data_IF_579411109946
#
_entry.id   IF_579411109946
#
_cell.length_a   1.000
_cell.length_b   1.000
_cell.length_c   1.000
_cell.angle_alpha   90.00
_cell.angle_beta   90.00
_cell.angle_gamma   90.00
#
_symmetry.space_group_name_H-M   'P 1'
#
loop_
_entity.id
_entity.type
_entity.pdbx_description
1 polymer ?
#
# COMPACT_ATOMS: atom_id res chain seq x y z
N UNK A 1 4.37 -10.83 19.60
CA UNK A 1 3.71 -11.46 18.49
C UNK A 1 3.40 -10.16 17.56
N UNK A 2 3.96 -10.23 16.28
CA UNK A 2 3.50 -8.85 15.70
C UNK A 2 2.81 -9.35 14.81
N UNK A 3 1.39 -8.20 14.45
CA UNK A 3 0.77 -8.11 13.50
C UNK A 3 0.89 -7.50 12.41
N UNK A 4 0.61 -8.00 11.23
CA UNK A 4 0.90 -6.73 10.08
C UNK A 4 -0.51 -6.88 9.07
N UNK A 5 -1.19 -5.89 8.81
CA UNK A 5 -2.46 -5.36 7.57
C UNK A 5 -1.79 -5.41 6.30
N UNK A 6 -2.56 -6.30 5.05
CA UNK A 6 -2.42 -6.10 4.08
C UNK A 6 -3.80 -6.01 3.31
N UNK A 7 -4.22 -4.46 3.19
CA UNK A 7 -5.58 -4.10 2.86
C UNK A 7 -5.77 -4.26 1.35
N UNK A 8 -6.15 -5.11 0.62
CA UNK A 8 -6.62 -5.21 -0.50
C UNK A 8 -8.09 -4.84 -1.13
N UNK A 9 -8.17 -3.58 -1.58
CA UNK A 9 -9.04 -2.49 -1.87
C UNK A 9 -9.25 -2.06 -3.42
N UNK A 10 -10.13 -1.92 -4.33
CA UNK A 10 -10.25 -1.16 -5.47
C UNK A 10 -9.39 -1.80 -6.44
N UNK A 11 -9.06 -2.84 -6.37
CA UNK A 11 -8.51 -3.81 -7.30
C UNK A 11 -8.50 -3.21 -9.10
N UNK A 12 -7.78 -3.02 -9.73
CA UNK A 12 -7.73 -1.68 -10.88
C UNK A 12 -7.94 -3.00 -11.77
N UNK A 13 -9.46 -2.86 -12.96
CA UNK A 13 -9.60 -3.16 -14.25
C UNK A 13 -8.56 -2.62 -15.34
N UNK A 14 -7.51 -2.21 -15.40
CA UNK A 14 -6.75 -1.78 -16.01
C UNK A 14 -5.71 -2.53 -16.66
N UNK A 15 -5.17 -2.62 -17.72
CA UNK A 15 -4.52 -3.50 -18.18
C UNK A 15 -2.74 -3.51 -17.40
N UNK A 16 -2.04 -4.40 -17.39
CA UNK A 16 -0.80 -4.71 -16.71
C UNK A 16 0.26 -3.31 -16.44
N UNK A 17 0.60 -3.11 -15.48
CA UNK A 17 1.84 -2.34 -15.13
C UNK A 17 2.64 -2.91 -14.71
N UNK A 18 3.96 -2.47 -14.22
CA UNK A 18 4.77 -2.96 -13.09
C UNK A 18 5.09 -1.77 -12.28
N UNK A 19 3.91 -0.89 -12.41
CA UNK A 19 3.54 -0.47 -10.86
C UNK A 19 3.38 -1.17 -9.90
N UNK A 20 3.22 -0.92 -8.41
CA UNK A 20 2.54 -1.04 -6.99
C UNK A 20 2.12 -0.04 -6.47
N UNK A 21 1.22 0.98 -6.86
CA UNK A 21 0.87 1.85 -5.67
C UNK A 21 0.32 1.50 -4.67
N UNK A 22 0.96 2.65 -3.99
CA UNK A 22 0.51 2.68 -2.62
C UNK A 22 0.16 4.03 -2.41
N UNK A 23 -1.48 3.71 -1.35
CA UNK A 23 -1.84 4.91 -0.81
C UNK A 23 -0.96 5.18 0.37
N UNK A 24 -0.99 6.45 0.41
CA UNK A 24 0.24 7.02 1.41
C UNK A 24 1.49 6.42 1.71
N UNK A 25 2.32 6.52 0.53
CA UNK A 25 3.66 6.05 0.65
C UNK A 25 4.34 6.69 2.29
N UNK A 26 5.54 6.27 2.57
CA UNK A 26 5.80 6.59 3.59
C UNK A 26 5.66 6.36 5.07
N UNK A 27 4.16 5.83 4.79
CA UNK A 27 3.37 5.81 6.49
C UNK A 27 3.58 4.02 7.26
N UNK A 28 4.15 3.54 6.26
CA UNK A 28 4.52 2.34 6.44
C UNK A 28 5.46 1.50 6.59
N UNK A 29 6.34 0.68 7.49
CA UNK A 29 7.52 -0.05 7.52
C UNK A 29 7.86 -1.09 6.68
N UNK A 30 6.29 -1.57 6.47
CA UNK A 30 5.79 -2.86 5.47
C UNK A 30 5.82 -2.45 3.98
N UNK A 31 6.27 -1.25 3.81
CA UNK A 31 6.64 -0.59 1.84
C UNK A 31 7.84 -0.86 1.63
N UNK A 32 8.84 -1.16 2.95
CA UNK A 32 10.43 -1.41 2.37
C UNK A 32 10.49 -3.17 2.08
N UNK A 33 9.55 -3.85 2.84
CA UNK A 33 9.59 -5.14 2.38
C UNK A 33 8.75 -5.47 1.21
N UNK A 34 7.62 -4.76 0.56
CA UNK A 34 6.78 -4.90 -0.65
C UNK A 34 7.95 -4.33 -1.43
N UNK A 35 8.64 -3.24 -1.48
CA UNK A 35 9.36 -3.00 -2.79
C UNK A 35 10.48 -4.34 -2.93
N UNK A 36 11.13 -4.37 -1.62
CA UNK A 36 11.93 -5.93 -1.84
C UNK A 36 11.34 -7.23 -2.50
N UNK A 37 10.35 -7.45 -2.58
CA UNK A 37 9.34 -8.46 -3.24
C UNK A 37 8.65 -7.91 -4.48
N UNK A 38 8.54 -6.90 -4.65
CA UNK A 38 8.44 -6.23 -5.89
C UNK A 38 9.27 -6.15 -6.96
N UNK A 39 10.48 -5.58 -6.62
CA UNK A 39 11.60 -6.16 -7.62
C UNK A 39 11.85 -7.45 -7.64
N UNK A 40 11.76 -8.23 -6.77
CA UNK A 40 11.82 -9.68 -7.97
C UNK A 40 11.25 -9.80 -8.66
N UNK A 41 10.22 -9.70 -8.89
CA UNK A 41 8.69 -9.48 -10.09
C UNK A 41 9.31 -8.55 -11.03
N UNK A 42 10.25 -7.32 -11.13
CA UNK A 42 10.50 -6.73 -11.88
C UNK A 42 9.41 -5.61 -12.05
N UNK A 43 8.87 -5.61 -10.91
CA UNK A 43 7.86 -3.99 -10.65
C UNK A 43 8.29 -3.32 -9.47
N UNK A 44 7.65 -1.89 -9.88
CA UNK A 44 8.01 -0.67 -8.59
C UNK A 44 7.09 -0.17 -7.80
N UNK A 45 7.41 -0.07 -6.77
CA UNK A 45 6.49 0.82 -5.76
C UNK A 45 6.29 2.00 -5.81
N UNK A 46 4.98 2.43 -6.11
CA UNK A 46 4.57 3.86 -6.44
C UNK A 46 3.90 4.82 -5.52
N UNK A 47 3.33 5.79 -5.78
CA UNK A 47 2.63 6.78 -5.03
C UNK A 47 1.12 6.73 -5.29
N UNK A 48 0.15 7.05 -4.64
CA UNK A 48 -1.16 7.08 -5.35
C UNK A 48 -1.39 7.76 -6.55
N UNK A 49 -0.64 9.02 -6.57
CA UNK A 49 -0.47 10.33 -7.59
C UNK A 49 -1.80 11.08 -7.25
N UNK A 50 -2.78 10.95 -6.59
CA UNK A 50 -3.27 12.39 -6.18
C UNK A 50 -3.71 12.02 -4.23
N UNK A 51 -2.27 12.35 -3.41
CA UNK A 51 -2.36 12.21 -2.24
C UNK A 51 -3.77 13.18 -1.97
N UNK A 52 -3.91 14.13 -2.61
CA UNK A 52 -5.15 15.33 -2.21
C UNK A 52 -6.52 14.56 -2.08
N UNK A 53 -6.56 13.35 -2.79
CA UNK A 53 -8.15 12.70 -2.74
C UNK A 53 -7.97 12.10 -1.05
N UNK A 54 -7.27 11.68 -0.68
CA UNK A 54 -7.31 11.11 0.94
C UNK A 54 -7.80 9.80 1.16
N UNK A 55 -7.31 8.93 -0.01
CA UNK A 55 -7.23 7.54 -0.21
C UNK A 55 -6.96 6.59 0.63
N UNK A 56 -5.47 7.24 1.57
CA UNK A 56 -5.29 6.29 2.41
C UNK A 56 -5.95 6.39 4.06
N UNK A 57 -6.87 7.85 4.36
CA UNK A 57 -7.76 7.66 5.20
C UNK A 57 -9.12 6.89 4.96
N UNK A 58 -9.41 6.33 4.09
CA UNK A 58 -10.87 5.72 3.72
C UNK A 58 -11.12 3.96 3.24
N UNK A 59 -10.26 3.51 3.73
CA UNK A 59 -10.35 1.89 3.51
C UNK A 59 -9.77 1.82 5.20
N UNK A 60 -9.70 0.28 5.31
CA UNK A 60 -10.04 -0.65 6.64
C UNK A 60 -8.61 -0.39 7.28
N UNK A 61 -7.30 -0.64 6.72
CA UNK A 61 -5.94 -0.44 6.72
C UNK A 61 -5.71 0.82 7.96
N UNK A 62 -6.44 2.09 7.81
CA UNK A 62 -6.31 3.56 8.61
C UNK A 62 -6.64 2.51 9.89
N UNK A 63 -7.62 1.87 10.21
CA UNK A 63 -8.27 1.47 11.81
C UNK A 63 -7.10 1.05 12.23
N UNK A 64 -6.05 -0.12 11.48
CA UNK A 64 -5.49 -0.60 12.25
C UNK A 64 -4.07 0.13 12.24
N UNK A 65 -3.76 0.66 11.18
CA UNK A 65 -2.78 1.70 11.07
C UNK A 65 -2.84 2.71 12.90
N UNK A 66 -4.10 3.35 12.88
CA UNK A 66 -4.19 4.52 14.59
C UNK A 66 -4.24 3.44 15.10
N UNK A 67 -4.47 2.47 15.35
CA UNK A 67 -4.11 1.35 16.75
C UNK A 67 -3.04 0.83 16.84
N UNK A 68 -1.74 1.28 15.86
CA UNK A 68 -0.10 1.07 16.02
C UNK A 68 0.04 -0.58 15.26
N UNK A 69 -0.62 -0.99 14.35
CA UNK A 69 -0.17 -2.38 13.72
C UNK A 69 -0.04 -1.63 12.21
N UNK A 70 1.09 -2.19 12.17
CA UNK A 70 1.76 -1.39 10.97
C UNK A 70 0.85 -2.51 9.77
N UNK A 71 0.41 -1.40 8.74
CA UNK A 71 -0.73 -1.73 7.68
C UNK A 71 0.00 -0.96 6.48
N UNK A 72 -0.64 -1.53 5.11
CA UNK A 72 -0.40 -1.28 4.07
C UNK A 72 -1.45 -1.93 3.29
N UNK A 73 -1.71 -0.36 2.33
CA UNK A 73 -2.99 -0.77 1.07
C UNK A 73 -1.85 -0.35 -0.12
N UNK A 74 -1.85 -1.65 -0.79
CA UNK A 74 -1.97 -1.32 -2.09
C UNK A 74 -3.01 -1.25 -2.87
N UNK A 75 -2.98 -0.64 -4.03
CA UNK A 75 -3.84 -0.42 -4.75
C UNK A 75 -3.51 -1.68 -6.56
#
# INVERSE_FOLDING_TARGET
>A
RTAADINIDMLPFTPATRDVAVFGVGKSELEDILGRFAAVQGRVVTGDGYPEEGFYYRSDHFNFAAGGVPALMPW
#
